data_IF_027484204624
#
_entry.id   IF_027484204624
#
_cell.length_a   1.000
_cell.length_b   1.000
_cell.length_c   1.000
_cell.angle_alpha   90.00
_cell.angle_beta   90.00
_cell.angle_gamma   90.00
#
_symmetry.space_group_name_H-M   'P 1'
#
loop_
_entity.id
_entity.type
_entity.pdbx_description
1 polymer ?
#
# COMPACT_ATOMS: atom_id res chain seq x y z
N UNK A 1 -45.93 12.87 -5.06
CA UNK A 1 -44.64 13.73 -6.45
C UNK A 1 -44.64 11.91 -7.03
N UNK A 2 -43.88 12.36 -8.42
CA UNK A 2 -44.41 11.20 -9.19
C UNK A 2 -42.52 11.14 -9.50
N UNK A 3 -42.57 9.89 -9.13
CA UNK A 3 -40.77 9.54 -8.76
C UNK A 3 -40.61 8.94 -10.44
N UNK A 4 -38.91 9.73 -10.85
CA UNK A 4 -39.00 9.21 -12.47
C UNK A 4 -38.58 7.66 -11.80
N UNK A 5 -39.16 6.93 -13.04
CA UNK A 5 -38.70 5.42 -12.78
C UNK A 5 -37.20 5.25 -13.17
N UNK A 6 -36.88 5.22 -14.26
CA UNK A 6 -35.64 5.38 -14.89
C UNK A 6 -34.77 6.01 -13.97
N UNK A 7 -34.49 7.19 -13.36
CA UNK A 7 -33.60 7.46 -12.45
C UNK A 7 -33.49 6.77 -11.25
N UNK A 8 -34.81 6.12 -10.94
CA UNK A 8 -34.58 5.55 -9.69
C UNK A 8 -33.88 4.36 -10.31
N UNK A 9 -34.09 3.47 -10.47
CA UNK A 9 -33.75 2.58 -11.08
C UNK A 9 -31.82 2.30 -11.80
N UNK A 10 -31.62 3.62 -12.18
CA UNK A 10 -30.17 3.91 -12.49
C UNK A 10 -29.44 3.96 -10.99
N UNK A 11 -30.16 5.12 -9.99
CA UNK A 11 -29.83 5.09 -8.59
C UNK A 11 -29.54 3.55 -8.10
N UNK A 12 -30.50 2.69 -8.33
CA UNK A 12 -30.75 1.65 -7.71
C UNK A 12 -29.55 0.47 -7.82
N UNK A 13 -28.97 0.68 -9.52
CA UNK A 13 -28.16 -0.22 -10.31
C UNK A 13 -26.50 -0.14 -9.32
N UNK A 14 -26.66 1.72 -9.53
CA UNK A 14 -25.32 1.92 -8.90
C UNK A 14 -25.27 1.70 -7.47
N UNK A 15 -25.63 1.25 -6.42
CA UNK A 15 -26.22 1.25 -5.03
C UNK A 15 -25.60 -0.19 -4.82
N UNK A 16 -26.77 -0.88 -5.96
CA UNK A 16 -26.37 -2.44 -5.82
C UNK A 16 -24.74 -2.76 -5.82
N UNK A 17 -23.83 -1.89 -7.23
CA UNK A 17 -22.61 -2.11 -7.50
C UNK A 17 -21.63 -1.78 -6.59
N UNK A 18 -22.11 -0.23 -5.90
CA UNK A 18 -21.56 -0.03 -4.63
C UNK A 18 -21.22 -1.02 -3.11
N UNK A 19 -22.48 -1.24 -2.96
CA UNK A 19 -22.62 -2.48 -1.84
C UNK A 19 -21.70 -3.81 -2.48
N UNK A 20 -21.95 -4.27 -3.49
CA UNK A 20 -20.97 -5.49 -3.97
C UNK A 20 -19.80 -5.22 -3.61
N UNK A 21 -19.35 -4.23 -3.96
CA UNK A 21 -17.64 -3.86 -4.33
C UNK A 21 -17.30 -3.66 -2.39
N UNK A 22 -18.08 -2.87 -2.17
CA UNK A 22 -17.57 -2.58 -0.62
C UNK A 22 -17.60 -4.03 0.16
N UNK A 23 -18.15 -5.14 0.24
CA UNK A 23 -18.68 -6.50 0.88
C UNK A 23 -17.67 -7.26 -0.13
N UNK A 24 -16.91 -7.20 -1.53
CA UNK A 24 -16.17 -7.96 -2.20
C UNK A 24 -14.53 -7.02 -1.47
N UNK A 25 -14.26 -6.16 -0.99
CA UNK A 25 -13.15 -5.98 -0.15
C UNK A 25 -12.64 -6.81 0.73
N UNK A 26 -13.49 -6.69 1.40
CA UNK A 26 -12.80 -7.46 2.51
C UNK A 26 -12.60 -9.24 2.33
N UNK A 27 -13.55 -9.64 1.03
CA UNK A 27 -12.98 -11.50 0.64
C UNK A 27 -11.72 -11.13 0.00
N UNK A 28 -10.96 -10.07 -0.53
CA UNK A 28 -9.41 -10.13 -1.29
C UNK A 28 -8.99 -10.17 0.28
N UNK A 29 -9.02 -9.00 1.18
CA UNK A 29 -8.01 -8.92 2.07
C UNK A 29 -7.71 -10.33 2.75
N UNK A 30 -9.28 -11.39 2.82
CA UNK A 30 -9.26 -12.84 3.35
C UNK A 30 -8.42 -13.71 2.70
N UNK A 31 -8.19 -13.37 1.19
CA UNK A 31 -7.59 -14.56 0.25
C UNK A 31 -6.35 -14.12 0.47
N UNK A 32 -6.05 -12.53 0.55
CA UNK A 32 -4.44 -12.84 0.56
C UNK A 32 -3.85 -12.83 2.09
N UNK A 33 -4.30 -12.34 2.93
CA UNK A 33 -4.25 -13.11 4.61
C UNK A 33 -4.05 -14.35 4.98
N UNK A 34 -5.00 -15.08 3.89
CA UNK A 34 -4.85 -16.82 3.84
C UNK A 34 -3.83 -17.16 2.62
N UNK A 35 -3.54 -16.46 2.03
CA UNK A 35 -2.25 -16.83 1.18
C UNK A 35 -2.93 -17.75 -0.25
N UNK A 36 -4.45 -17.53 -0.44
CA UNK A 36 -4.81 -18.53 -1.23
C UNK A 36 -4.73 -17.90 -2.93
N UNK A 37 -4.51 -16.90 -2.89
CA UNK A 37 -4.13 -16.11 -4.54
C UNK A 37 -2.74 -17.15 -4.68
N UNK A 38 -1.95 -17.00 -4.08
CA UNK A 38 -0.73 -17.43 -4.07
C UNK A 38 -0.55 -19.10 -3.99
N UNK A 39 -1.61 -19.64 -3.43
CA UNK A 39 -1.59 -21.13 -3.83
C UNK A 39 -2.09 -21.64 -4.82
N UNK A 40 -3.30 -21.01 -5.50
CA UNK A 40 -3.87 -20.94 -6.67
C UNK A 40 -2.99 -20.34 -8.29
N UNK A 41 -2.23 -19.76 -7.89
CA UNK A 41 -1.18 -19.52 -8.47
C UNK A 41 -0.34 -20.61 -9.14
N UNK A 42 0.13 -21.42 -7.90
CA UNK A 42 1.00 -22.69 -7.72
C UNK A 42 -0.16 -23.86 -9.44
N UNK A 43 -1.55 -23.45 -9.28
CA UNK A 43 -1.91 -24.01 -10.50
C UNK A 43 -3.64 -24.51 -10.20
N UNK A 44 -4.27 -24.72 -10.87
CA UNK A 44 -5.78 -25.27 -11.13
C UNK A 44 -5.85 -25.57 -9.41
N UNK A 45 -7.11 -26.05 -9.20
CA UNK A 45 -7.59 -26.38 -7.99
C UNK A 45 -8.90 -26.35 -7.57
N UNK A 46 -9.30 -26.85 -7.21
CA UNK A 46 -10.84 -27.32 -6.86
C UNK A 46 -10.86 -26.46 -5.05
N UNK A 47 -11.99 -26.65 -4.88
CA UNK A 47 -12.21 -26.13 -3.17
C UNK A 47 -11.59 -26.72 -2.30
N UNK A 48 -11.57 -28.06 -2.56
CA UNK A 48 -10.89 -29.24 -1.44
C UNK A 48 -9.65 -29.14 -1.58
N UNK A 49 -8.87 -28.81 -2.63
CA UNK A 49 -7.54 -29.11 -2.98
C UNK A 49 -6.69 -27.40 -2.86
N UNK A 50 -7.40 -26.21 -3.09
CA UNK A 50 -7.13 -25.35 -1.99
C UNK A 50 -7.05 -25.29 -0.71
N UNK A 51 -8.35 -25.60 -0.40
CA UNK A 51 -8.50 -26.03 0.99
C UNK A 51 -7.28 -26.84 2.09
N UNK A 52 -7.05 -27.30 0.99
CA UNK A 52 -5.74 -28.54 1.87
C UNK A 52 -4.35 -27.82 1.91
N UNK A 53 -3.95 -27.34 0.72
CA UNK A 53 -2.50 -26.47 0.10
C UNK A 53 -2.22 -25.52 0.99
N UNK A 54 -3.90 -24.78 1.73
CA UNK A 54 -3.60 -23.45 2.74
C UNK A 54 -3.88 -23.88 4.38
N UNK A 55 -4.27 -25.08 4.37
CA UNK A 55 -4.45 -25.41 5.90
C UNK A 55 -5.87 -24.92 6.22
N UNK A 56 -7.10 -24.66 5.65
CA UNK A 56 -8.20 -23.72 5.35
C UNK A 56 -9.68 -24.53 5.72
N UNK A 57 -10.59 -24.06 5.71
CA UNK A 57 -11.95 -24.84 5.74
C UNK A 57 -12.99 -24.91 4.17
N UNK A 58 -12.91 -26.03 3.74
CA UNK A 58 -13.36 -26.42 2.17
C UNK A 58 -14.54 -25.45 2.19
N UNK A 59 -15.37 -25.51 3.43
CA UNK A 59 -16.37 -25.18 3.06
C UNK A 59 -17.02 -23.16 2.89
N UNK A 60 -15.38 -22.84 3.58
CA UNK A 60 -15.24 -21.60 3.28
C UNK A 60 -14.69 -20.66 2.25
N UNK A 61 -13.44 -21.81 1.69
CA UNK A 61 -12.95 -21.52 0.43
C UNK A 61 -14.04 -21.68 -0.96
N UNK A 62 -14.75 -22.74 -0.58
CA UNK A 62 -16.05 -23.29 -1.83
C UNK A 62 -16.67 -21.42 -2.07
N UNK A 63 -16.99 -20.59 -0.89
CA UNK A 63 -17.88 -19.81 -1.20
C UNK A 63 -16.91 -18.31 -1.51
N UNK A 64 -15.70 -18.36 -1.08
CA UNK A 64 -14.49 -17.57 -1.22
C UNK A 64 -14.39 -17.54 -2.96
N UNK A 65 -13.65 -19.16 -3.17
CA UNK A 65 -13.71 -18.91 -4.77
C UNK A 65 -15.02 -18.40 -5.42
N UNK A 66 -16.25 -19.05 -5.34
CA UNK A 66 -16.86 -18.36 -6.19
C UNK A 66 -17.43 -16.83 -5.99
N UNK A 67 -17.30 -16.37 -5.00
CA UNK A 67 -17.60 -14.77 -5.12
C UNK A 67 -16.10 -14.11 -5.70
N UNK A 68 -15.31 -14.91 -5.82
CA UNK A 68 -13.93 -14.06 -6.39
C UNK A 68 -14.12 -14.38 -7.93
N UNK A 69 -14.64 -15.38 -8.55
CA UNK A 69 -15.36 -15.94 -9.97
C UNK A 69 -16.29 -15.40 -10.55
N UNK A 70 -17.17 -14.85 -9.18
CA UNK A 70 -18.22 -13.97 -10.10
C UNK A 70 -17.26 -12.34 -10.10
N UNK A 71 -16.96 -11.98 -9.53
CA UNK A 71 -16.14 -10.94 -9.54
C UNK A 71 -15.41 -10.63 -10.74
N UNK A 72 -14.77 -11.92 -11.29
CA UNK A 72 -13.43 -11.70 -12.05
C UNK A 72 -12.25 -11.64 -11.41
N UNK A 73 -11.99 -12.22 -10.65
CA UNK A 73 -10.71 -12.37 -9.86
C UNK A 73 -10.14 -13.57 -9.75
N UNK A 74 -10.93 -14.66 -10.35
CA UNK A 74 -10.32 -15.98 -10.43
C UNK A 74 -11.48 -16.62 -11.67
N UNK A 75 -10.43 -17.24 -11.92
CA UNK A 75 -11.66 -17.92 -13.84
C UNK A 75 -12.11 -19.45 -13.29
N UNK A 76 -13.06 -19.95 -13.12
CA UNK A 76 -13.71 -21.05 -13.24
C UNK A 76 -13.88 -22.02 -14.14
N UNK A 77 -13.59 -22.96 -13.91
CA UNK A 77 -13.54 -24.16 -15.34
C UNK A 77 -14.85 -24.88 -14.85
N UNK A 78 -15.75 -24.75 -15.23
CA UNK A 78 -17.12 -26.01 -14.99
C UNK A 78 -16.81 -27.58 -15.57
N UNK A 79 -16.27 -27.63 -16.72
CA UNK A 79 -15.89 -28.88 -16.76
C UNK A 79 -15.07 -29.73 -15.89
N UNK A 80 -14.30 -29.42 -15.13
CA UNK A 80 -13.48 -29.87 -13.79
C UNK A 80 -13.76 -29.38 -12.74
N UNK A 81 -14.85 -28.59 -12.40
CA UNK A 81 -14.68 -27.88 -11.14
C UNK A 81 -14.02 -27.29 -10.53
N UNK A 82 -12.57 -26.68 -11.28
CA UNK A 82 -11.51 -26.25 -10.86
C UNK A 82 -11.89 -24.82 -10.73
N UNK A 83 -10.77 -23.71 -10.11
CA UNK A 83 -10.47 -22.76 -10.00
C UNK A 83 -9.09 -22.50 -10.32
N UNK A 84 -9.01 -21.07 -11.26
CA UNK A 84 -7.06 -20.79 -11.63
C UNK A 84 -7.45 -18.96 -11.57
N UNK A 85 -6.12 -18.90 -11.60
CA UNK A 85 -5.77 -17.38 -12.15
C UNK A 85 -5.11 -17.19 -13.67
N UNK A 86 -5.75 -16.64 -14.20
CA UNK A 86 -4.95 -15.79 -15.74
C UNK A 86 -3.59 -15.65 -15.07
N UNK A 87 -2.62 -14.92 -16.06
CA UNK A 87 -1.76 -14.33 -16.11
C UNK A 87 -1.83 -13.25 -15.66
N UNK A 88 -2.66 -12.55 -15.99
CA UNK A 88 -2.75 -11.23 -15.32
C UNK A 88 -3.41 -11.09 -13.86
N UNK A 89 -4.39 -12.20 -13.62
CA UNK A 89 -5.00 -11.96 -12.40
C UNK A 89 -3.56 -12.31 -11.59
N UNK A 90 -2.99 -13.41 -11.84
CA UNK A 90 -1.59 -13.96 -11.04
C UNK A 90 -0.86 -12.95 -10.71
N UNK A 91 -0.35 -11.97 -11.34
CA UNK A 91 0.29 -10.59 -11.35
C UNK A 91 -0.07 -9.87 -10.48
N UNK A 92 -1.78 -9.73 -10.28
CA UNK A 92 -2.14 -8.76 -9.68
C UNK A 92 -2.83 -9.48 -8.23
N UNK A 93 -2.68 -10.63 -8.34
CA UNK A 93 -3.16 -11.00 -6.53
C UNK A 93 -2.38 -12.06 -6.12
N UNK A 94 -1.10 -12.63 -6.73
CA UNK A 94 -0.49 -13.60 -6.11
C UNK A 94 0.63 -12.82 -5.84
N UNK A 95 1.68 -12.14 -6.44
CA UNK A 95 3.01 -12.01 -6.35
C UNK A 95 3.50 -10.02 -6.13
N UNK A 96 3.36 -10.24 -4.62
CA UNK A 96 3.21 -8.70 -3.85
C UNK A 96 4.43 -7.63 -3.98
N UNK A 97 5.99 -8.51 -5.26
CA UNK A 97 6.65 -7.70 -5.64
C UNK A 97 6.09 -7.19 -7.28
N UNK A 98 5.13 -7.41 -7.75
CA UNK A 98 4.88 -6.87 -9.19
C UNK A 98 3.67 -5.26 -8.89
N UNK A 99 4.13 -4.46 -9.85
CA UNK A 99 3.64 -3.22 -10.07
C UNK A 99 2.39 -2.94 -10.00
N UNK A 100 1.99 -4.34 -10.47
CA UNK A 100 0.37 -3.99 -10.08
C UNK A 100 -0.29 -4.93 -9.12
N UNK A 101 0.08 -5.00 -8.44
CA UNK A 101 -0.12 -5.75 -7.10
C UNK A 101 -1.67 -5.32 -5.80
N UNK A 102 -2.59 -5.56 -6.14
CA UNK A 102 -3.42 -5.13 -5.71
C UNK A 102 -4.47 -5.38 -4.27
N UNK A 103 -3.88 -6.47 -3.34
CA UNK A 103 -4.44 -6.81 -2.08
C UNK A 103 -4.44 -5.79 -0.85
N UNK A 104 -2.76 -4.70 -1.36
CA UNK A 104 -2.14 -3.86 -0.60
C UNK A 104 -3.22 -3.06 -0.72
N UNK A 105 -3.79 -2.28 -1.77
CA UNK A 105 -4.92 -0.90 -2.01
C UNK A 105 -6.80 -1.94 -1.25
N UNK A 106 -7.17 -3.11 -1.53
CA UNK A 106 -7.72 -3.70 -0.63
C UNK A 106 -7.73 -3.33 0.86
N UNK A 107 -6.44 -3.77 1.32
CA UNK A 107 -6.18 -3.70 2.60
C UNK A 107 -6.26 -2.62 3.52
N UNK A 108 -5.76 -1.01 2.88
CA UNK A 108 -6.05 0.03 2.62
C UNK A 108 -7.52 0.53 2.65
N UNK A 109 -8.73 0.12 1.91
CA UNK A 109 -10.16 0.13 2.01
C UNK A 109 -10.92 -0.32 3.26
N UNK A 110 -10.67 -1.59 3.57
CA UNK A 110 -11.06 -1.98 4.57
C UNK A 110 -10.43 -1.68 5.88
N UNK A 111 -9.23 -1.06 5.69
CA UNK A 111 -8.61 0.33 7.42
C UNK A 111 -9.91 1.32 6.99
N UNK A 112 -10.16 1.89 6.24
CA UNK A 112 -10.95 3.42 6.41
C UNK A 112 -12.01 2.58 6.57
N UNK A 113 -12.86 1.54 6.50
CA UNK A 113 -13.66 1.58 7.22
C UNK A 113 -13.77 1.36 8.73
N UNK A 114 -12.82 0.41 9.03
CA UNK A 114 -12.20 0.75 10.41
C UNK A 114 -12.42 1.64 11.38
N UNK A 115 -12.64 2.95 10.53
CA UNK A 115 -11.57 4.26 10.73
C UNK A 115 -13.37 4.90 10.52
N UNK A 116 -14.13 4.43 10.19
CA UNK A 116 -15.29 5.17 10.31
C UNK A 116 -15.47 5.78 11.46
N UNK A 117 -15.99 5.32 12.56
CA UNK A 117 -16.47 6.12 14.09
C UNK A 117 -15.83 7.21 14.08
N UNK A 118 -14.52 7.16 13.98
CA UNK A 118 -12.68 8.16 14.40
C UNK A 118 -13.48 9.49 13.42
N UNK A 119 -13.83 8.97 12.42
CA UNK A 119 -13.75 10.32 11.03
C UNK A 119 -15.21 10.78 11.41
N UNK A 120 -16.30 9.86 11.47
CA UNK A 120 -17.48 10.45 11.96
C UNK A 120 -17.36 11.83 12.85
N UNK A 121 -16.24 11.49 14.31
CA UNK A 121 -16.44 12.10 15.00
C UNK A 121 -15.72 13.35 14.83
N UNK A 122 -14.64 13.16 13.73
CA UNK A 122 -14.12 14.18 13.12
C UNK A 122 -15.06 15.70 12.53
N UNK A 123 -16.01 14.88 12.17
CA UNK A 123 -16.88 15.65 10.83
C UNK A 123 -17.60 16.36 12.05
N UNK A 124 -18.03 16.18 13.42
CA UNK A 124 -18.96 16.81 14.56
C UNK A 124 -17.66 18.07 14.78
N UNK A 125 -16.81 17.62 15.48
CA UNK A 125 -15.76 18.18 16.13
C UNK A 125 -14.84 19.39 15.30
N UNK A 126 -14.07 18.80 14.06
CA UNK A 126 -13.27 20.11 13.36
C UNK A 126 -12.07 19.81 13.32
N UNK A 127 -11.71 18.77 14.59
CA UNK A 127 -10.20 18.40 15.11
C UNK A 127 -9.67 17.57 14.03
N UNK A 128 -9.89 17.26 12.96
CA UNK A 128 -9.41 16.57 12.16
C UNK A 128 -8.73 14.95 12.91
N UNK A 129 -8.08 14.08 11.69
CA UNK A 129 -8.16 12.92 12.56
C UNK A 129 -6.12 12.48 12.43
N UNK A 130 -5.44 12.41 13.25
CA UNK A 130 -4.05 12.52 13.44
C UNK A 130 -3.63 10.97 12.57
N UNK A 131 -2.90 11.42 11.86
CA UNK A 131 -2.23 9.70 10.52
C UNK A 131 -1.87 8.75 11.58
N UNK A 132 -1.28 9.24 12.66
CA UNK A 132 -1.19 7.86 13.90
C UNK A 132 -2.25 7.33 14.60
N UNK A 133 -3.26 7.94 14.35
CA UNK A 133 -4.83 7.34 15.01
C UNK A 133 -5.29 6.31 14.38
N UNK A 134 -5.33 6.12 12.80
CA UNK A 134 -5.62 5.17 12.05
C UNK A 134 -5.47 3.93 12.47
N UNK A 135 -5.99 2.67 11.79
CA UNK A 135 -5.71 1.36 12.04
C UNK A 135 -4.81 1.08 11.36
N UNK A 136 -4.14 -0.26 12.17
CA UNK A 136 -2.69 -0.38 11.57
C UNK A 136 -2.77 -1.09 9.98
N UNK A 137 -3.88 -1.69 9.70
CA UNK A 137 -4.01 -2.07 8.48
C UNK A 137 -3.72 -1.15 7.50
N UNK A 138 -3.78 0.42 7.90
CA UNK A 138 -4.02 1.27 6.40
C UNK A 138 -2.53 1.93 6.19
N UNK A 139 -1.12 1.69 7.66
CA UNK A 139 -0.35 1.89 7.18
C UNK A 139 0.47 0.53 6.38
N UNK A 140 -0.07 -0.74 6.77
CA UNK A 140 0.75 -1.90 5.93
C UNK A 140 -0.13 -1.92 4.75
N UNK A 141 -1.49 -1.78 4.29
CA UNK A 141 -1.50 -1.45 3.26
C UNK A 141 -1.30 -0.70 2.19
N UNK A 142 -0.62 0.81 2.72
CA UNK A 142 0.27 2.18 1.81
C UNK A 142 1.40 1.25 1.14
N UNK A 143 2.57 0.91 2.52
CA UNK A 143 3.34 0.35 2.39
C UNK A 143 3.50 -0.84 1.08
N UNK A 144 2.37 -1.62 1.14
CA UNK A 144 2.23 -3.16 0.59
C UNK A 144 1.55 -2.49 -0.95
N UNK A 145 1.23 -1.22 -1.40
CA UNK A 145 0.43 -1.13 -2.72
C UNK A 145 1.37 -0.34 -3.20
N UNK A 146 2.15 0.89 -2.31
CA UNK A 146 3.00 1.66 -2.93
C UNK A 146 4.60 0.78 -3.14
N UNK A 147 4.68 0.42 -2.55
CA UNK A 147 6.70 -0.33 -2.86
C UNK A 147 6.73 -0.90 -3.80
N UNK A 148 5.92 -1.55 -4.47
CA UNK A 148 6.21 -2.71 -6.36
C UNK A 148 5.94 -0.96 -6.90
N UNK A 149 5.42 -0.20 -6.57
CA UNK A 149 5.20 0.99 -7.45
C UNK A 149 6.55 1.69 -7.86
N UNK A 150 7.23 2.37 -6.23
CA UNK A 150 8.53 2.69 -5.70
C UNK A 150 9.63 1.77 -6.43
N UNK A 151 9.46 0.47 -6.24
CA UNK A 151 10.44 -0.30 -6.94
C UNK A 151 10.60 -0.34 -9.03
N UNK A 152 9.61 -0.02 -8.95
CA UNK A 152 9.17 -0.55 -10.82
C UNK A 152 10.01 1.35 -11.23
N UNK A 153 9.76 2.13 -10.66
CA UNK A 153 9.60 3.41 -11.29
C UNK A 153 10.79 4.27 -10.27
N UNK A 154 10.99 4.34 -9.29
CA UNK A 154 11.96 5.34 -8.07
C UNK A 154 13.18 5.85 -8.53
N UNK A 155 13.89 4.71 -9.32
CA UNK A 155 15.24 4.15 -9.41
C UNK A 155 15.27 4.29 -10.87
N UNK A 156 14.83 3.63 -11.60
CA UNK A 156 14.65 3.92 -13.07
C UNK A 156 14.35 5.11 -13.41
N UNK A 157 13.41 5.66 -13.20
CA UNK A 157 12.55 6.84 -14.02
C UNK A 157 12.57 7.91 -13.16
N UNK A 158 12.38 8.09 -11.64
CA UNK A 158 11.48 9.57 -11.45
C UNK A 158 13.03 10.38 -10.40
N UNK A 159 13.84 9.51 -10.39
CA UNK A 159 15.52 10.00 -9.71
C UNK A 159 16.11 10.89 -10.95
N UNK A 160 16.17 9.81 -11.92
CA UNK A 160 17.26 10.30 -13.11
C UNK A 160 16.03 11.16 -14.05
N UNK A 161 14.59 11.66 -13.74
CA UNK A 161 14.27 12.99 -14.37
C UNK A 161 14.53 14.02 -13.27
N UNK A 162 15.48 13.65 -11.85
CA UNK A 162 15.68 15.29 -11.54
C UNK A 162 17.00 15.92 -11.94
N UNK A 163 16.95 17.14 -12.59
CA UNK A 163 18.50 17.33 -13.14
C UNK A 163 19.29 17.14 -11.90
N UNK A 164 20.90 16.67 -12.36
CA UNK A 164 21.95 16.09 -11.51
C UNK A 164 21.66 15.45 -10.89
N UNK A 165 20.62 14.84 -9.56
CA UNK A 165 20.57 14.42 -8.82
C UNK A 165 21.02 12.98 -8.76
N UNK A 166 20.90 12.30 -9.93
CA UNK A 166 21.50 10.81 -9.88
C UNK A 166 22.67 11.09 -10.40
N UNK A 167 23.60 12.45 -10.35
CA UNK A 167 24.89 12.24 -10.63
C UNK A 167 25.92 12.24 -9.37
N UNK A 168 24.78 13.35 -8.46
CA UNK A 168 25.30 13.32 -6.54
C UNK A 168 25.13 12.22 -5.58
N UNK A 169 23.84 11.53 -6.21
CA UNK A 169 23.56 10.16 -5.59
C UNK A 169 24.70 9.10 -6.06
N UNK A 170 25.40 8.69 -7.05
CA UNK A 170 26.58 8.06 -7.25
C UNK A 170 27.62 8.34 -6.97
N UNK A 171 27.79 9.76 -6.60
CA UNK A 171 29.02 10.32 -5.95
C UNK A 171 29.52 10.35 -4.71
N UNK A 172 28.43 10.36 -3.68
CA UNK A 172 27.73 10.03 -2.42
C UNK A 172 26.99 11.80 -1.71
N UNK A 173 25.80 11.42 -1.61
CA UNK A 173 24.93 12.31 -1.06
C UNK A 173 24.31 12.29 0.02
N UNK A 174 23.88 12.85 0.14
CA UNK A 174 22.85 12.96 1.86
C UNK A 174 21.32 13.14 1.44
N UNK A 175 20.43 12.08 1.80
CA UNK A 175 19.02 12.56 1.33
C UNK A 175 18.10 12.25 2.71
N UNK A 176 17.19 12.83 2.78
CA UNK A 176 16.27 12.91 3.60
C UNK A 176 15.22 12.98 3.00
N UNK A 177 14.29 11.37 3.63
CA UNK A 177 12.76 11.15 2.69
C UNK A 177 11.56 11.11 3.93
N UNK A 178 10.98 12.09 3.56
CA UNK A 178 9.97 13.19 4.84
C UNK A 178 8.88 12.51 4.49
N UNK A 179 8.19 11.43 5.66
CA UNK A 179 7.10 10.75 5.83
C UNK A 179 7.32 9.39 4.88
N UNK A 180 8.36 8.62 5.77
CA UNK A 180 9.14 7.48 5.04
C UNK A 180 7.77 6.02 5.25
N UNK A 181 7.24 6.26 6.60
CA UNK A 181 6.27 5.25 6.73
C UNK A 181 7.34 4.22 7.42
N UNK A 182 6.88 2.45 6.82
CA UNK A 182 7.87 1.65 7.00
C UNK A 182 9.54 1.29 6.12
N UNK A 183 9.39 2.61 5.44
CA UNK A 183 11.05 3.35 4.86
C UNK A 183 11.29 2.42 3.85
N UNK A 184 9.99 2.04 2.79
CA UNK A 184 10.30 1.35 0.87
C UNK A 184 11.20 1.73 0.34
N UNK A 185 10.35 3.38 0.30
CA UNK A 185 10.88 4.32 -0.48
C UNK A 185 12.71 4.20 -0.62
N UNK A 186 13.21 4.61 1.06
CA UNK A 186 14.29 5.10 1.25
C UNK A 186 15.65 3.93 1.41
N UNK A 187 15.14 2.93 1.60
CA UNK A 187 15.90 1.58 1.73
C UNK A 187 15.78 0.83 -0.06
N UNK A 188 14.96 1.49 -1.01
CA UNK A 188 15.36 0.91 -2.42
C UNK A 188 16.59 2.39 -2.75
N UNK A 189 16.26 3.36 -2.50
CA UNK A 189 17.32 4.57 -3.35
C UNK A 189 18.66 4.22 -2.26
N UNK A 190 18.90 3.63 -0.75
CA UNK A 190 19.56 3.31 0.02
C UNK A 190 20.50 2.32 -0.99
N UNK A 191 19.89 1.16 -1.52
CA UNK A 191 19.88 -0.23 -2.24
C UNK A 191 20.91 0.49 -3.88
N UNK A 192 19.98 1.24 -4.06
CA UNK A 192 20.87 1.56 -5.28
C UNK A 192 21.80 2.85 -5.70
N UNK A 193 22.29 3.13 -4.51
CA UNK A 193 23.17 4.29 -4.57
C UNK A 193 23.72 4.34 -3.41
N UNK A 194 24.72 3.11 -3.43
CA UNK A 194 25.95 2.61 -2.26
C UNK A 194 26.52 3.28 -1.76
N UNK A 195 26.72 4.93 -2.03
CA UNK A 195 28.12 5.80 -1.32
C UNK A 195 27.14 7.06 -0.82
N UNK A 196 25.62 6.89 -1.12
CA UNK A 196 25.10 8.21 -0.55
C UNK A 196 24.37 7.51 0.88
N UNK A 197 24.23 8.88 2.04
CA UNK A 197 23.53 8.50 2.99
C UNK A 197 22.06 8.49 3.42
N UNK A 198 21.40 7.95 3.79
CA UNK A 198 19.80 8.57 4.15
C UNK A 198 19.21 8.42 5.41
N UNK A 199 18.38 8.86 5.74
CA UNK A 199 17.65 9.53 6.88
C UNK A 199 16.26 9.62 6.31
N UNK A 200 15.34 8.42 7.07
CA UNK A 200 13.96 8.63 6.96
C UNK A 200 13.31 9.23 8.42
N UNK A 201 12.34 10.17 8.14
CA UNK A 201 11.69 11.02 8.76
C UNK A 201 9.96 10.89 8.82
N UNK A 202 9.64 10.30 9.94
CA UNK A 202 8.02 9.72 9.89
C UNK A 202 7.75 10.07 11.64
N UNK A 203 6.59 10.74 11.94
CA UNK A 203 6.14 11.28 13.11
C UNK A 203 5.48 9.58 13.93
N UNK A 204 5.14 8.80 12.63
CA UNK A 204 4.73 7.32 13.80
C UNK A 204 5.05 6.38 14.04
N UNK A 205 5.95 6.91 15.37
CA UNK A 205 6.89 5.75 15.58
C UNK A 205 6.92 4.16 15.65
N UNK A 206 5.48 3.39 15.18
CA UNK A 206 5.77 2.38 15.27
C UNK A 206 6.45 1.77 13.73
N UNK A 207 5.83 2.89 12.74
CA UNK A 207 6.53 2.87 11.12
C UNK A 207 7.73 2.87 11.05
N UNK A 208 8.82 4.02 11.89
CA UNK A 208 9.98 3.91 12.20
C UNK A 208 10.56 3.12 12.84
N UNK A 209 10.07 2.41 13.85
CA UNK A 209 10.48 0.97 14.16
C UNK A 209 10.83 0.11 13.53
N UNK A 210 9.16 -0.08 12.42
CA UNK A 210 9.48 -1.18 11.00
C UNK A 210 10.48 -0.98 10.07
N UNK A 211 10.98 0.20 9.77
CA UNK A 211 11.53 0.95 9.08
C UNK A 211 13.46 0.64 9.42
N UNK A 212 13.36 0.60 10.51
CA UNK A 212 14.75 -0.20 11.12
C UNK A 212 15.19 -1.01 11.05
N UNK A 213 13.86 -1.99 11.11
CA UNK A 213 13.83 -3.66 11.25
C UNK A 213 14.28 -4.52 9.69
N UNK A 214 13.34 -2.96 8.85
CA UNK A 214 13.30 -3.68 7.36
C UNK A 214 15.02 -3.45 6.79
N UNK A 215 15.67 -1.99 7.16
CA UNK A 215 16.81 -1.28 7.10
C UNK A 215 18.00 -2.67 7.23
N UNK A 216 18.04 -3.05 8.81
CA UNK A 216 18.49 -3.66 9.51
C UNK A 216 19.00 -5.49 8.63
N UNK A 217 17.43 -5.48 8.31
CA UNK A 217 17.45 -6.99 7.64
C UNK A 217 17.81 -7.02 5.80
N UNK A 218 18.01 -5.68 5.67
CA UNK A 218 18.77 -5.51 4.15
C UNK A 218 20.27 -4.93 4.14
N UNK A 219 20.54 -5.46 5.28
CA UNK A 219 22.28 -4.85 5.57
C UNK A 219 22.37 -3.29 5.38
N UNK A 220 21.59 -2.24 5.17
CA UNK A 220 21.60 -0.80 5.44
C UNK A 220 21.67 -0.24 6.50
N UNK A 221 21.52 -0.84 7.63
CA UNK A 221 21.84 0.33 9.11
C UNK A 221 22.88 1.43 9.04
N UNK A 222 23.58 1.25 8.50
CA UNK A 222 24.88 1.74 8.66
C UNK A 222 24.62 3.15 8.01
N UNK A 223 24.01 3.55 7.35
CA UNK A 223 23.82 4.30 5.77
C UNK A 223 22.54 4.64 5.26
N UNK A 224 21.61 4.25 6.11
CA UNK A 224 19.85 4.19 5.97
C UNK A 224 19.54 4.32 7.72
N UNK A 225 19.12 5.26 7.58
CA UNK A 225 18.84 5.44 9.08
C UNK A 225 17.08 6.25 9.31
N UNK A 226 16.47 6.16 10.61
CA UNK A 226 15.60 6.12 10.45
C UNK A 226 14.71 7.19 11.80
N UNK A 227 14.16 7.70 12.10
CA UNK A 227 14.36 8.80 13.28
C UNK A 227 12.62 9.32 13.22
N UNK A 228 12.27 9.45 14.56
CA UNK A 228 10.68 9.83 14.75
C UNK A 228 10.91 11.19 14.62
N UNK A 229 10.41 12.27 13.75
CA UNK A 229 10.08 13.77 13.80
C UNK A 229 9.25 13.98 12.65
N UNK A 230 8.82 15.12 12.74
CA UNK A 230 7.44 16.03 12.49
C UNK A 230 7.71 16.65 11.15
N UNK A 231 7.19 16.68 9.95
CA UNK A 231 7.67 17.26 9.24
C UNK A 231 8.29 18.56 8.81
N UNK A 232 7.91 19.42 9.68
CA UNK A 232 8.13 20.52 9.75
C UNK A 232 9.92 20.73 10.65
N UNK A 233 9.73 20.15 11.40
CA UNK A 233 10.84 20.07 12.04
C UNK A 233 12.12 19.09 12.06
N UNK A 234 11.86 18.37 11.07
CA UNK A 234 13.06 17.10 10.91
C UNK A 234 14.53 17.71 11.45
N UNK A 235 15.36 16.82 11.75
CA UNK A 235 16.69 17.70 12.28
C UNK A 235 17.64 17.46 11.26
N UNK A 236 18.71 18.47 11.01
CA UNK A 236 19.61 18.35 10.04
C UNK A 236 19.28 19.20 8.81
N UNK A 237 20.76 19.78 8.17
CA UNK A 237 20.88 20.59 6.88
C UNK A 237 21.80 20.30 6.23
N UNK A 238 21.98 20.52 4.49
CA UNK A 238 22.81 20.18 3.72
C UNK A 238 22.46 18.91 3.41
N UNK A 239 21.09 18.61 2.73
CA UNK A 239 20.41 17.83 2.39
C UNK A 239 20.92 17.55 0.69
N UNK A 240 21.22 16.97 -0.14
CA UNK A 240 21.40 17.16 -1.48
C UNK A 240 19.62 16.41 -2.31
N UNK A 241 19.29 16.10 -1.61
CA UNK A 241 17.44 15.81 -2.21
C UNK A 241 16.76 15.49 -0.51
N UNK A 242 16.02 16.34 -0.73
CA UNK A 242 14.50 16.01 -0.09
C UNK A 242 13.36 15.35 -0.35
N UNK A 243 13.01 14.72 -0.09
CA UNK A 243 11.69 13.52 -0.74
C UNK A 243 10.88 13.52 -0.01
N UNK A 244 9.50 13.75 -0.41
CA UNK A 244 8.59 13.92 -0.15
C UNK A 244 7.07 12.64 -0.75
N UNK A 245 7.00 11.39 -0.65
CA UNK A 245 6.51 10.38 -1.38
C UNK A 245 5.36 10.10 -1.03
N UNK A 246 4.57 10.49 -1.54
CA UNK A 246 2.52 10.01 -1.21
C UNK A 246 2.24 10.38 0.59
N UNK A 247 2.98 11.36 1.55
CA UNK A 247 2.66 11.81 2.03
C UNK A 247 2.51 13.57 2.38
N UNK A 248 2.90 14.37 1.38
CA UNK A 248 2.50 15.90 1.65
C UNK A 248 1.13 16.31 1.65
N UNK A 249 0.67 15.38 0.46
CA UNK A 249 -1.21 15.34 0.76
C UNK A 249 -2.07 15.72 2.14
N UNK A 250 -1.46 14.93 2.24
CA UNK A 250 -1.91 14.22 4.17
C UNK A 250 -1.53 15.46 5.23
N UNK A 251 -0.48 15.88 4.79
CA UNK A 251 0.21 17.57 6.08
C UNK A 251 -0.90 17.97 6.15
N UNK A 252 -0.89 18.81 7.41
CA UNK A 252 -1.91 20.25 7.60
C UNK A 252 -1.04 21.36 7.52
N UNK A 253 -0.15 21.78 6.87
CA UNK A 253 0.74 22.37 6.32
C UNK A 253 1.48 22.10 5.50
N UNK A 254 1.43 21.39 4.01
CA UNK A 254 2.30 21.22 3.21
C UNK A 254 3.43 22.66 2.81
N UNK A 255 2.86 23.72 2.95
CA UNK A 255 3.52 24.73 2.59
C UNK A 255 4.66 25.33 3.87
N UNK A 256 4.58 24.98 5.12
CA UNK A 256 5.63 24.98 5.93
C UNK A 256 6.08 23.90 5.53
N UNK A 257 5.81 22.64 5.24
CA UNK A 257 7.03 21.22 5.14
C UNK A 257 7.92 21.46 3.54
N UNK A 258 6.92 22.20 3.00
CA UNK A 258 8.17 22.14 1.15
C UNK A 258 9.16 23.70 1.86
N UNK A 259 8.70 24.32 2.73
CA UNK A 259 9.66 25.90 3.00
C UNK A 259 10.78 25.07 3.94
N UNK A 260 10.15 24.13 5.23
CA UNK A 260 12.00 23.47 6.45
C UNK A 260 12.26 22.87 4.89
N UNK A 261 12.14 22.17 3.80
CA UNK A 261 12.87 21.22 3.10
C UNK A 261 13.74 21.91 2.32
N UNK A 262 13.41 23.04 1.70
CA UNK A 262 14.37 24.01 1.40
C UNK A 262 15.17 24.70 2.09
N UNK A 263 15.08 24.62 3.23
CA UNK A 263 16.14 25.31 4.21
C UNK A 263 17.23 24.38 4.73
N UNK A 264 16.80 23.22 4.91
CA UNK A 264 17.51 21.99 5.13
C UNK A 264 18.81 21.29 4.25
#
# INVERSE_FOLDING_TARGET
MSIDQRKFDELWRRFVDDLGAAGFAATVVIGDKLGLYKALAAGPATPAELARRTGTHQRYVAEWLRAQAASGYVTYDPPSGSFSLSEEQELAFAHEDNPVYLPGAFQVASAMVKDEPMITEAFRSGTGVPWQQHHADLFTGVERFFRPLYAANLVPSWIPALDGIQAKLQAGARVADVGCGHGASTILMAEAWPRSTFVGFDNHQPSVERARQAATKAGLAERCTFEVAAAKVYPGTGYDLVAVLDALHLMGDPVGVAAHGRAT
#
